data_IF_410404047093
#
_entry.id   IF_410404047093
#
_cell.length_a   1.000
_cell.length_b   1.000
_cell.length_c   1.000
_cell.angle_alpha   90.00
_cell.angle_beta   90.00
_cell.angle_gamma   90.00
#
_symmetry.space_group_name_H-M   'P 1'
#
loop_
_entity.id
_entity.type
_entity.pdbx_description
1 polymer ?
#
# COMPACT_ATOMS: atom_id res chain seq x y z
N UNK A 1 -12.97 -23.60 -11.87
CA UNK A 1 -12.43 -23.41 -12.67
C UNK A 1 -10.45 -24.10 -12.23
N UNK A 2 -10.32 -24.70 -13.52
CA UNK A 2 -9.01 -25.69 -13.03
C UNK A 2 -8.08 -24.63 -12.99
N UNK A 3 -6.96 -24.80 -11.96
CA UNK A 3 -5.94 -24.01 -11.97
C UNK A 3 -4.55 -24.15 -13.14
N UNK A 4 -4.26 -23.45 -13.43
CA UNK A 4 -3.15 -23.71 -14.32
C UNK A 4 -2.13 -24.66 -13.55
N UNK A 5 -1.30 -25.40 -14.51
CA UNK A 5 0.19 -26.20 -13.94
C UNK A 5 0.87 -25.36 -13.84
N UNK A 6 1.93 -24.89 -13.19
CA UNK A 6 3.76 -24.31 -13.53
C UNK A 6 3.99 -24.72 -14.58
N UNK A 7 3.88 -25.65 -15.20
CA UNK A 7 4.58 -26.18 -16.80
C UNK A 7 4.00 -24.81 -17.75
N UNK A 8 2.45 -24.66 -17.69
CA UNK A 8 1.28 -24.55 -18.44
C UNK A 8 1.72 -22.90 -18.17
N UNK A 9 1.70 -22.54 -17.17
CA UNK A 9 1.77 -20.99 -16.44
C UNK A 9 3.04 -20.19 -16.82
N UNK A 10 4.24 -21.86 -16.48
CA UNK A 10 5.72 -21.00 -17.95
C UNK A 10 5.71 -21.06 -18.96
N UNK A 11 5.09 -22.01 -20.01
CA UNK A 11 4.67 -22.16 -21.28
C UNK A 11 3.70 -20.63 -21.72
N UNK A 12 2.26 -20.56 -20.95
CA UNK A 12 2.08 -19.10 -21.60
C UNK A 12 2.99 -17.76 -21.20
N UNK A 13 3.68 -17.54 -20.24
CA UNK A 13 4.19 -16.65 -20.00
C UNK A 13 5.39 -16.29 -21.08
N UNK A 14 6.17 -17.30 -21.88
CA UNK A 14 7.16 -17.84 -22.67
C UNK A 14 6.56 -17.42 -24.27
N UNK A 15 5.15 -17.81 -24.24
CA UNK A 15 5.14 -18.55 -25.65
C UNK A 15 4.02 -17.56 -26.02
N UNK A 16 3.23 -17.35 -24.98
CA UNK A 16 1.46 -17.35 -25.52
C UNK A 16 1.69 -15.65 -25.85
N UNK A 17 0.57 -15.63 -27.26
CA UNK A 17 -0.04 -14.19 -27.75
C UNK A 17 -0.24 -13.53 -27.00
N UNK A 18 -0.28 -12.53 -27.04
CA UNK A 18 -0.89 -10.97 -25.87
C UNK A 18 -2.38 -11.23 -26.41
N UNK A 19 -2.73 -11.29 -27.47
CA UNK A 19 -3.92 -11.29 -27.74
C UNK A 19 -4.99 -12.46 -27.26
N UNK A 20 -4.31 -13.79 -27.31
CA UNK A 20 -5.36 -14.86 -27.03
C UNK A 20 -5.29 -14.83 -25.31
N UNK A 21 -3.83 -14.41 -24.42
CA UNK A 21 -4.13 -14.32 -23.37
C UNK A 21 -5.22 -13.37 -22.45
N UNK A 22 -5.06 -12.21 -23.42
CA UNK A 22 -6.12 -11.26 -22.55
C UNK A 22 -7.54 -11.85 -23.11
N UNK A 23 -7.64 -12.25 -23.82
CA UNK A 23 -9.03 -13.33 -23.93
C UNK A 23 -9.35 -14.17 -22.55
N UNK A 24 -8.62 -14.76 -22.66
CA UNK A 24 -8.38 -16.14 -21.55
C UNK A 24 -8.52 -15.21 -20.57
N UNK A 25 -7.72 -14.16 -19.89
CA UNK A 25 -8.17 -13.49 -18.91
C UNK A 25 -9.54 -12.91 -18.89
N UNK A 26 -9.85 -12.31 -19.49
CA UNK A 26 -11.18 -11.65 -19.93
C UNK A 26 -12.19 -12.95 -19.56
N UNK A 27 -11.88 -13.75 -19.95
CA UNK A 27 -12.82 -15.23 -20.08
C UNK A 27 -13.74 -15.22 -18.50
N UNK A 28 -12.15 -15.69 -17.76
CA UNK A 28 -11.85 -15.87 -16.08
C UNK A 28 -12.53 -14.56 -15.50
N UNK A 29 -12.00 -13.38 -15.81
CA UNK A 29 -12.74 -12.43 -15.37
C UNK A 29 -14.26 -12.07 -15.02
N UNK A 30 -14.62 -12.63 -16.31
CA UNK A 30 -16.34 -12.35 -16.49
C UNK A 30 -16.64 -14.06 -15.79
N UNK A 31 -16.39 -14.95 -15.63
CA UNK A 31 -16.74 -16.11 -15.05
C UNK A 31 -16.89 -15.58 -12.90
N UNK A 32 -15.73 -15.21 -13.02
CA UNK A 32 -15.58 -14.65 -11.23
C UNK A 32 -16.56 -13.49 -11.06
N UNK A 33 -16.67 -12.37 -12.04
CA UNK A 33 -17.75 -11.25 -11.69
C UNK A 33 -18.12 -10.83 -13.42
N UNK A 34 -18.91 -11.69 -13.26
CA UNK A 34 -20.30 -11.42 -14.07
C UNK A 34 -20.95 -10.17 -13.99
N UNK A 35 -20.73 -9.23 -15.04
CA UNK A 35 -20.93 -7.77 -15.53
C UNK A 35 -20.41 -7.00 -15.72
N UNK A 36 -20.55 -5.67 -16.12
CA UNK A 36 -19.83 -4.53 -16.84
C UNK A 36 -18.98 -3.66 -15.66
N UNK A 37 -19.26 -4.01 -14.76
CA UNK A 37 -18.97 -2.55 -13.98
C UNK A 37 -17.54 -3.18 -13.61
N UNK A 38 -16.65 -2.61 -13.65
CA UNK A 38 -15.03 -2.37 -13.19
C UNK A 38 -15.05 -1.09 -12.15
N UNK A 39 -14.56 -1.75 -10.68
CA UNK A 39 -14.16 -0.65 -9.49
C UNK A 39 -12.90 -0.17 -9.27
N UNK A 40 -12.27 0.49 -9.13
CA UNK A 40 -11.03 1.31 -8.85
C UNK A 40 -11.45 1.81 -7.65
N UNK A 41 -10.45 2.43 -6.98
CA UNK A 41 -9.65 3.38 -5.97
C UNK A 41 -8.66 4.20 -6.41
N UNK A 42 -9.33 5.61 -5.67
CA UNK A 42 -8.21 6.91 -5.65
C UNK A 42 -7.91 6.77 -4.20
N UNK A 43 -6.34 6.27 -4.17
CA UNK A 43 -5.73 6.07 -2.82
C UNK A 43 -4.59 6.93 -3.19
N UNK A 44 -3.87 7.17 -1.85
CA UNK A 44 -2.68 7.81 -1.74
C UNK A 44 -1.88 6.96 -0.39
N UNK A 45 -0.52 6.24 -0.92
CA UNK A 45 0.50 6.09 -0.01
C UNK A 45 1.28 6.72 0.68
N UNK A 46 1.16 7.18 2.11
CA UNK A 46 1.38 7.97 3.15
C UNK A 46 2.77 7.19 3.81
N UNK A 47 3.94 7.67 3.36
CA UNK A 47 4.82 6.68 4.50
C UNK A 47 5.78 7.65 5.44
N UNK A 48 4.85 7.37 6.70
CA UNK A 48 5.36 8.17 7.76
C UNK A 48 6.62 8.49 8.14
N UNK A 49 7.39 7.42 7.98
CA UNK A 49 8.58 7.50 8.47
C UNK A 49 9.74 6.32 7.02
N UNK A 50 10.85 6.63 6.94
CA UNK A 50 11.69 6.16 6.10
C UNK A 50 12.49 5.21 6.95
N UNK A 51 12.56 5.66 8.23
CA UNK A 51 14.00 5.16 9.26
C UNK A 51 13.22 3.59 9.74
N UNK A 52 14.00 2.94 9.71
CA UNK A 52 13.74 1.20 9.49
C UNK A 52 15.11 0.49 10.46
N UNK A 53 15.10 -0.32 11.13
CA UNK A 53 15.54 -1.38 11.96
C UNK A 53 16.05 -2.38 10.93
N UNK A 54 14.80 -2.97 10.24
CA UNK A 54 14.80 -4.40 9.75
C UNK A 54 15.91 -4.41 8.53
N UNK A 55 16.22 -3.07 7.89
CA UNK A 55 17.15 -3.17 6.78
C UNK A 55 17.16 -4.63 5.83
N UNK A 56 15.62 -4.62 5.16
CA UNK A 56 15.58 -5.93 4.55
C UNK A 56 16.22 -5.56 2.96
N UNK A 57 17.06 -6.92 2.34
CA UNK A 57 17.28 -6.84 1.55
C UNK A 57 16.83 -6.04 0.13
N UNK A 58 16.04 -6.27 -0.31
CA UNK A 58 14.84 -5.69 -1.02
C UNK A 58 14.46 -4.23 -1.51
N UNK A 59 14.58 -3.78 -0.06
CA UNK A 59 13.73 -2.43 0.35
C UNK A 59 14.76 -1.19 0.04
N UNK A 60 14.98 -0.68 -0.70
CA UNK A 60 15.96 0.48 -1.20
C UNK A 60 15.33 1.81 -0.73
N UNK A 61 14.12 1.77 0.08
CA UNK A 61 13.29 2.95 0.75
C UNK A 61 14.11 3.29 1.88
N UNK A 62 14.32 2.49 2.98
CA UNK A 62 14.76 2.69 4.59
C UNK A 62 15.70 3.25 4.71
N UNK A 63 15.99 4.01 5.59
CA UNK A 63 16.92 5.02 5.89
C UNK A 63 17.97 4.34 7.69
N UNK A 64 18.63 4.64 8.18
CA UNK A 64 18.93 4.10 9.32
C UNK A 64 18.88 5.11 10.18
N UNK A 65 18.81 5.50 11.57
CA UNK A 65 18.85 6.75 12.33
C UNK A 65 20.03 7.64 11.63
N UNK A 66 19.67 8.98 11.84
CA UNK A 66 21.24 9.92 11.00
C UNK A 66 21.10 9.63 9.83
N UNK A 67 21.10 8.67 8.82
CA UNK A 67 21.28 9.01 7.73
C UNK A 67 20.80 9.75 6.81
N UNK A 68 21.42 10.17 5.82
CA UNK A 68 21.10 11.62 5.13
C UNK A 68 19.81 10.96 4.39
N UNK A 69 18.75 11.81 4.64
CA UNK A 69 17.49 11.80 3.71
C UNK A 69 16.75 10.78 5.08
N UNK A 70 17.02 10.29 6.15
CA UNK A 70 15.75 10.26 6.80
C UNK A 70 15.27 11.04 7.30
N UNK A 71 13.73 10.36 7.55
CA UNK A 71 12.69 11.33 8.36
C UNK A 71 11.69 10.62 8.75
N UNK A 72 11.25 11.33 9.47
CA UNK A 72 9.61 11.36 10.59
C UNK A 72 8.74 12.13 10.10
N UNK A 73 7.43 12.01 9.44
CA UNK A 73 6.47 12.94 9.43
C UNK A 73 5.82 13.85 10.65
N UNK A 74 5.59 14.98 10.97
CA UNK A 74 4.78 15.31 11.72
C UNK A 74 3.19 15.09 11.57
N UNK A 75 2.43 14.74 12.62
CA UNK A 75 0.93 14.72 12.47
C UNK A 75 0.42 15.77 11.23
N UNK A 76 1.18 17.36 11.34
CA UNK A 76 0.63 18.14 10.32
C UNK A 76 0.67 17.69 8.94
N UNK A 77 1.93 17.18 8.99
CA UNK A 77 2.51 16.89 7.35
C UNK A 77 1.59 15.76 7.15
N UNK A 78 1.25 14.96 8.18
CA UNK A 78 0.43 13.52 7.05
C UNK A 78 -1.12 14.12 7.66
N UNK A 79 -1.81 14.74 7.66
CA UNK A 79 -3.37 15.26 7.73
C UNK A 79 -2.87 16.74 6.58
N UNK A 80 -1.93 16.91 6.18
CA UNK A 80 -1.83 18.06 5.12
C UNK A 80 -1.93 17.00 3.85
N UNK A 81 -1.16 15.82 3.98
CA UNK A 81 -1.57 14.53 2.99
C UNK A 81 -2.71 14.31 2.79
N UNK A 82 -2.95 14.05 3.62
CA UNK A 82 -4.61 13.60 3.77
C UNK A 82 -6.15 14.51 3.22
N UNK A 83 -5.06 15.81 3.58
CA UNK A 83 -6.20 16.73 2.86
C UNK A 83 -6.03 17.13 1.37
N UNK A 84 -4.97 16.57 0.70
CA UNK A 84 -4.69 16.55 -0.83
C UNK A 84 -5.22 15.52 -1.11
N UNK A 85 -5.17 14.44 -0.76
CA UNK A 85 -5.93 12.99 -1.08
C UNK A 85 -7.37 13.22 -1.30
N UNK A 86 -8.15 14.05 -0.42
CA UNK A 86 -9.42 14.21 -0.29
C UNK A 86 -9.83 14.81 -1.69
N UNK A 87 -9.44 16.83 -1.53
CA UNK A 87 -9.56 16.87 -2.53
C UNK A 87 -9.01 16.71 -3.86
N UNK A 88 -8.17 15.94 -4.19
CA UNK A 88 -8.16 15.01 -5.36
C UNK A 88 -9.79 14.00 -5.68
N UNK A 89 -10.79 14.03 -4.36
CA UNK A 89 -11.71 12.62 -4.79
C UNK A 89 -11.17 10.93 -4.10
N UNK A 90 -9.99 11.28 -3.32
CA UNK A 90 -9.62 9.96 -2.61
C UNK A 90 -10.69 9.67 -1.94
N UNK A 91 -10.73 7.88 -2.03
CA UNK A 91 -11.26 7.77 -0.62
C UNK A 91 -10.85 6.54 0.42
N UNK A 92 -9.76 6.76 0.01
CA UNK A 92 -8.66 6.03 0.96
C UNK A 92 -7.10 6.56 1.26
N UNK A 93 -6.63 6.21 2.24
CA UNK A 93 -5.14 6.54 2.00
C UNK A 93 -4.71 5.24 2.69
N UNK A 94 -3.14 5.14 2.52
CA UNK A 94 -2.41 3.82 2.72
C UNK A 94 -0.96 4.37 4.24
N UNK A 95 -1.56 3.59 5.17
CA UNK A 95 -0.25 4.40 5.93
C UNK A 95 0.78 3.30 6.05
N UNK A 96 2.01 3.34 5.73
CA UNK A 96 3.09 2.42 5.78
C UNK A 96 4.21 3.41 5.62
N UNK A 97 5.50 2.94 7.21
CA UNK A 97 6.51 3.36 7.40
C UNK A 97 7.18 2.22 7.24
N UNK A 98 8.78 2.76 8.11
CA UNK A 98 10.04 1.89 8.50
C UNK A 98 9.72 1.45 9.93
N UNK A 99 10.05 0.23 10.73
CA UNK A 99 10.31 0.46 11.83
C UNK A 99 11.28 1.12 12.46
N UNK A 100 10.41 2.16 13.11
CA UNK A 100 11.41 3.80 13.90
C UNK A 100 12.16 2.76 15.05
N UNK A 101 13.20 2.95 15.93
CA UNK A 101 13.60 2.58 17.15
C UNK A 101 12.68 3.26 18.14
N UNK A 102 12.45 4.70 18.00
CA UNK A 102 12.33 5.76 19.04
C UNK A 102 11.25 6.27 19.05
N UNK A 103 10.23 5.88 18.08
CA UNK A 103 8.75 6.54 18.01
C UNK A 103 8.12 5.64 19.14
N UNK A 104 7.31 6.70 19.88
CA UNK A 104 5.98 6.20 21.10
C UNK A 104 5.19 5.68 20.25
N UNK A 105 4.46 4.32 21.21
CA UNK A 105 2.86 3.78 20.65
C UNK A 105 1.96 5.24 20.14
N UNK A 106 2.30 6.11 21.09
CA UNK A 106 1.38 7.31 21.00
C UNK A 106 1.11 7.97 20.14
N UNK A 107 2.48 7.99 18.70
CA UNK A 107 2.28 8.50 17.72
C UNK A 107 1.33 7.89 16.88
N UNK A 108 1.41 6.81 16.84
CA UNK A 108 0.41 6.06 15.99
C UNK A 108 -1.23 6.29 16.35
N UNK A 109 -1.47 6.12 17.65
CA UNK A 109 -2.91 6.74 18.26
C UNK A 109 -3.11 8.11 18.12
N UNK A 110 -1.93 9.38 17.58
CA UNK A 110 -2.46 10.01 17.76
C UNK A 110 -2.33 10.54 15.86
N UNK A 111 -2.34 10.12 15.11
CA UNK A 111 -2.07 10.02 14.15
C UNK A 111 -3.49 9.71 13.45
N UNK A 112 -3.84 8.32 13.76
CA UNK A 112 -5.15 7.49 13.28
C UNK A 112 -6.40 8.55 13.72
N UNK A 113 -6.18 9.13 15.31
CA UNK A 113 -6.97 9.66 16.00
C UNK A 113 -7.04 11.24 15.14
N UNK A 114 -6.32 11.76 15.14
CA UNK A 114 -6.32 13.28 14.01
C UNK A 114 -6.47 13.14 12.55
N UNK A 115 -6.24 12.12 11.95
CA UNK A 115 -7.14 11.90 10.91
C UNK A 115 -8.29 11.53 11.09
N UNK A 116 -8.80 10.59 11.58
CA UNK A 116 -10.51 10.40 11.84
C UNK A 116 -11.05 11.33 12.12
N UNK A 117 -10.82 12.22 12.96
CA UNK A 117 -11.34 13.38 13.68
C UNK A 117 -11.47 14.38 12.34
N UNK A 118 -10.81 14.90 11.40
CA UNK A 118 -10.83 15.51 10.58
C UNK A 118 -11.23 14.95 9.26
N UNK A 119 -11.17 14.00 9.08
CA UNK A 119 -11.65 13.81 7.23
C UNK A 119 -12.39 11.92 7.31
N UNK A 120 -13.41 12.14 6.74
CA UNK A 120 -14.12 10.73 6.88
C UNK A 120 -13.43 9.77 5.44
N UNK A 121 -12.46 9.30 5.52
CA UNK A 121 -11.40 8.68 4.73
C UNK A 121 -11.63 7.17 5.16
N UNK A 122 -11.34 6.28 4.16
CA UNK A 122 -10.49 5.32 4.78
C UNK A 122 -9.37 4.95 5.02
N UNK A 123 -9.08 4.40 6.50
CA UNK A 123 -7.27 3.73 6.61
C UNK A 123 -7.17 2.57 6.44
N UNK A 124 -6.15 2.24 5.10
CA UNK A 124 -5.53 1.03 5.51
C UNK A 124 -3.98 1.26 5.58
N UNK A 125 -3.79 0.65 7.00
CA UNK A 125 -2.65 1.13 7.61
C UNK A 125 -2.04 -0.26 8.16
N UNK A 126 -0.50 -0.12 7.93
CA UNK A 126 0.38 -1.20 8.65
C UNK A 126 0.35 -2.77 8.45
N UNK A 127 1.77 -3.28 8.33
CA UNK A 127 2.38 -3.73 8.14
C UNK A 127 1.88 -5.06 8.96
N UNK A 128 2.10 -6.61 9.10
CA UNK A 128 2.07 -7.49 10.60
C UNK A 128 3.51 -7.03 11.12
N UNK A 129 4.71 -6.76 10.43
CA UNK A 129 6.03 -5.98 10.94
C UNK A 129 5.99 -4.96 11.64
N UNK A 130 5.25 -3.95 10.90
CA UNK A 130 4.53 -2.92 11.92
C UNK A 130 3.88 -2.85 13.57
N UNK A 131 2.90 -3.72 13.21
CA UNK A 131 2.15 -4.18 14.50
C UNK A 131 2.91 -4.78 15.71
N UNK A 132 3.88 -5.64 15.26
CA UNK A 132 4.56 -6.48 15.70
C UNK A 132 5.94 -5.84 16.48
N UNK A 133 5.91 -4.35 16.05
CA UNK A 133 7.14 -4.05 16.62
C UNK A 133 7.08 -2.86 17.10
N UNK A 134 4.96 -2.36 17.42
CA UNK A 134 4.99 -0.90 17.97
C UNK A 134 4.53 -1.46 19.66
#
# INVERSE_FOLDING_TARGET
MERLTNKEAVSLLKNGDILTLGQQADKVRRQMHPGNIVTFIIDRNINYTNICVNECNFCAFYRRPSEKGAYLLSIEDILKKTEETVAASGTQIMLQGGLHPDVDFQYYIDMLTAIKKKFDITIHSFTATEILHF
#
